data_IF_052940724743
#
_entry.id   IF_052940724743
#
_cell.length_a   1.000
_cell.length_b   1.000
_cell.length_c   1.000
_cell.angle_alpha   90.00
_cell.angle_beta   90.00
_cell.angle_gamma   90.00
#
_symmetry.space_group_name_H-M   'P 1'
#
loop_
_entity.id
_entity.type
_entity.pdbx_description
1 polymer ?
#
# COMPACT_ATOMS: atom_id res chain seq x y z
N UNK A 1 5.04 -12.28 -15.46
CA UNK A 1 5.64 -10.78 -15.31
C UNK A 1 5.22 -10.27 -13.59
N UNK A 2 6.16 -10.55 -13.05
CA UNK A 2 6.05 -10.54 -11.53
C UNK A 2 6.44 -9.19 -11.09
N UNK A 3 5.90 -7.99 -10.88
CA UNK A 3 6.49 -6.57 -10.24
C UNK A 3 7.27 -6.66 -9.49
N UNK A 4 8.42 -6.03 -9.62
CA UNK A 4 9.39 -6.30 -8.53
C UNK A 4 9.26 -5.22 -7.82
N UNK A 5 8.91 -4.51 -6.80
CA UNK A 5 9.09 -3.54 -5.78
C UNK A 5 10.71 -3.47 -5.64
N UNK A 6 10.84 -1.78 -5.48
CA UNK A 6 12.42 -1.46 -4.69
C UNK A 6 11.87 -1.71 -3.39
N UNK A 7 13.60 -2.41 -2.74
CA UNK A 7 13.51 -2.21 -1.50
C UNK A 7 13.94 -1.24 -0.88
N UNK A 8 13.62 -1.08 0.89
CA UNK A 8 14.33 0.25 1.38
C UNK A 8 15.88 0.80 1.11
N UNK A 9 16.59 -0.52 0.74
CA UNK A 9 18.26 -0.32 0.48
C UNK A 9 18.28 -0.07 -0.86
N UNK A 10 17.72 -0.57 -1.71
CA UNK A 10 17.54 0.51 -2.69
C UNK A 10 17.27 1.47 -3.38
N UNK A 11 16.32 1.81 -2.33
CA UNK A 11 15.82 3.48 -2.24
C UNK A 11 16.73 4.00 -1.53
N UNK A 12 17.45 3.95 -0.46
CA UNK A 12 18.82 4.62 0.12
C UNK A 12 20.07 4.97 -1.03
N UNK A 13 20.24 3.23 -1.52
CA UNK A 13 21.32 3.18 -2.43
C UNK A 13 21.00 4.42 -3.50
N UNK A 14 19.74 4.86 -4.25
CA UNK A 14 18.92 5.48 -5.30
C UNK A 14 19.05 6.82 -4.79
N UNK A 15 18.76 7.28 -3.41
CA UNK A 15 19.03 8.55 -2.89
C UNK A 15 20.34 9.15 -2.89
N UNK A 16 21.36 8.17 -2.00
CA UNK A 16 22.71 8.50 -2.55
C UNK A 16 23.65 9.11 -3.59
N UNK A 17 23.22 7.86 -4.98
CA UNK A 17 23.58 8.02 -6.07
C UNK A 17 22.78 9.28 -6.87
N UNK A 18 21.15 9.94 -6.23
CA UNK A 18 20.81 11.37 -6.47
C UNK A 18 21.58 12.48 -6.17
N UNK A 19 22.14 12.27 -4.71
CA UNK A 19 22.96 13.52 -4.28
C UNK A 19 24.32 13.48 -4.78
N UNK A 20 24.87 12.53 -5.18
CA UNK A 20 25.81 12.45 -6.69
C UNK A 20 26.09 12.88 -7.53
N UNK A 21 24.43 13.54 -7.84
CA UNK A 21 24.71 13.60 -9.64
C UNK A 21 24.67 12.59 -10.19
N UNK A 22 24.21 11.26 -9.93
CA UNK A 22 24.52 10.09 -11.01
C UNK A 22 23.39 10.05 -12.15
N UNK A 23 23.56 9.59 -13.50
CA UNK A 23 22.54 9.75 -14.15
C UNK A 23 21.57 8.51 -14.50
N UNK A 24 20.41 8.56 -14.24
CA UNK A 24 18.89 7.53 -14.07
C UNK A 24 19.26 6.49 -15.09
N UNK A 25 20.14 6.36 -16.10
CA UNK A 25 20.81 5.59 -16.83
C UNK A 25 21.52 4.47 -15.79
N UNK A 26 22.85 5.25 -15.55
CA UNK A 26 23.77 4.70 -15.04
C UNK A 26 23.28 3.52 -13.18
N UNK A 27 22.44 4.55 -12.90
CA UNK A 27 21.86 4.06 -11.58
C UNK A 27 20.71 3.18 -12.10
N UNK A 28 19.68 2.82 -12.91
CA UNK A 28 19.06 1.99 -13.30
C UNK A 28 20.04 0.46 -13.97
N UNK A 29 21.37 0.34 -14.52
CA UNK A 29 22.31 -0.41 -15.16
C UNK A 29 22.61 -1.12 -13.62
N UNK A 30 22.99 -0.23 -12.42
CA UNK A 30 23.64 -0.58 -11.33
C UNK A 30 22.99 -1.31 -10.76
N UNK A 31 21.78 -0.61 -10.55
CA UNK A 31 20.49 -1.74 -9.66
C UNK A 31 19.86 -3.10 -10.11
N UNK A 32 20.05 -3.39 -11.71
CA UNK A 32 19.45 -3.94 -12.68
C UNK A 32 17.59 -3.87 -12.53
N UNK A 33 17.60 -2.36 -12.73
CA UNK A 33 16.04 -1.72 -12.44
C UNK A 33 15.65 -1.61 -13.40
N UNK A 34 14.49 -1.47 -13.99
CA UNK A 34 13.81 -0.44 -15.28
C UNK A 34 14.31 1.08 -14.92
N UNK A 35 15.03 1.57 -16.31
CA UNK A 35 14.98 3.20 -16.01
C UNK A 35 13.83 3.74 -15.37
N UNK A 36 13.10 3.32 -16.13
CA UNK A 36 11.41 3.77 -15.89
C UNK A 36 11.54 4.09 -14.28
N UNK A 37 11.39 3.41 -13.70
CA UNK A 37 11.54 3.08 -12.39
C UNK A 37 12.34 3.66 -11.28
N UNK A 38 13.78 3.98 -11.72
CA UNK A 38 14.71 4.97 -10.98
C UNK A 38 14.10 6.19 -11.70
N UNK A 39 13.58 6.77 -12.72
CA UNK A 39 13.25 8.35 -13.13
C UNK A 39 12.15 8.33 -11.94
N UNK A 40 11.12 7.39 -11.71
CA UNK A 40 10.03 8.07 -10.67
C UNK A 40 10.87 8.34 -9.66
N UNK A 41 11.77 7.26 -9.12
CA UNK A 41 11.96 7.90 -7.73
C UNK A 41 13.20 9.57 -7.95
N UNK A 42 13.94 9.56 -8.99
CA UNK A 42 14.49 10.50 -8.79
C UNK A 42 13.14 11.63 -9.37
N UNK A 43 12.41 12.03 -10.09
CA UNK A 43 11.55 12.66 -10.26
C UNK A 43 10.67 13.05 -8.75
N UNK A 44 10.88 12.36 -7.61
CA UNK A 44 10.16 12.07 -6.41
C UNK A 44 11.26 13.26 -5.26
N UNK A 45 12.59 12.97 -5.76
CA UNK A 45 13.77 13.64 -4.86
C UNK A 45 13.82 14.85 -5.51
N UNK A 46 13.66 14.94 -6.57
CA UNK A 46 13.89 16.40 -7.29
C UNK A 46 12.31 17.63 -6.56
N UNK A 47 11.69 16.63 -5.94
CA UNK A 47 10.76 17.41 -5.26
C UNK A 47 11.24 17.60 -4.34
N UNK A 48 12.32 17.54 -3.77
CA UNK A 48 12.94 17.23 -2.21
C UNK A 48 12.56 16.57 -1.29
N UNK A 49 12.21 15.33 -1.66
CA UNK A 49 11.96 14.53 -0.89
C UNK A 49 12.71 13.42 -0.29
N UNK A 50 12.70 12.81 0.10
CA UNK A 50 13.55 11.66 1.08
C UNK A 50 13.02 10.38 0.23
N UNK A 51 13.88 9.30 0.83
CA UNK A 51 13.59 7.84 0.22
C UNK A 51 12.87 7.32 1.23
N UNK A 52 12.83 7.73 2.78
CA UNK A 52 11.87 7.40 3.53
C UNK A 52 10.58 8.20 3.19
N UNK A 53 10.41 9.15 3.11
CA UNK A 53 9.27 9.68 2.79
C UNK A 53 8.46 8.84 1.52
N UNK A 54 9.27 8.75 0.35
CA UNK A 54 8.85 7.76 -0.79
C UNK A 54 8.10 5.98 -0.08
N UNK A 55 9.01 5.84 0.97
CA UNK A 55 8.54 4.46 1.07
C UNK A 55 6.88 4.11 2.06
N UNK A 56 7.00 5.44 2.66
CA UNK A 56 5.70 6.48 3.68
C UNK A 56 5.04 6.22 2.93
N UNK A 57 5.17 6.73 1.50
CA UNK A 57 3.41 7.22 0.32
C UNK A 57 3.31 5.91 -0.33
N UNK A 58 4.28 4.93 -0.45
CA UNK A 58 4.06 3.72 -1.34
C UNK A 58 3.13 2.86 -0.03
N UNK A 59 3.87 2.54 1.33
CA UNK A 59 2.83 1.88 2.30
C UNK A 59 1.46 3.01 2.44
N UNK A 60 0.97 4.29 2.46
CA UNK A 60 0.03 4.96 2.21
C UNK A 60 -1.02 4.46 1.07
N UNK A 61 -0.16 4.44 0.11
CA UNK A 61 -0.54 4.00 -1.41
C UNK A 61 -0.85 2.48 -1.29
N UNK A 62 -0.41 1.47 -0.50
CA UNK A 62 -0.55 -0.18 -0.41
C UNK A 62 -1.75 0.25 0.62
N UNK A 63 -2.02 0.83 1.93
CA UNK A 63 -3.57 0.79 2.46
C UNK A 63 -4.62 1.07 1.73
N UNK A 64 -4.62 1.96 0.33
CA UNK A 64 -5.92 1.49 -0.46
C UNK A 64 -6.33 1.03 -1.05
N UNK A 65 -5.36 -0.54 -1.15
CA UNK A 65 -5.47 -1.57 -2.24
C UNK A 65 -6.14 -2.33 -1.43
N UNK A 66 -6.94 -3.19 -1.97
CA UNK A 66 -7.78 -4.71 -1.08
C UNK A 66 -8.86 -4.00 -0.78
N UNK A 67 -9.53 -5.02 -0.41
CA UNK A 67 -11.39 -5.22 0.06
C UNK A 67 -11.22 -3.89 1.44
N UNK A 68 -11.94 -3.07 1.07
CA UNK A 68 -12.38 -2.66 2.24
C UNK A 68 -13.01 -3.12 3.26
N UNK A 69 -12.76 -2.83 4.95
CA UNK A 69 -13.51 -3.81 5.61
C UNK A 69 -15.07 -3.29 5.52
N UNK A 70 -15.91 -4.24 5.02
CA UNK A 70 -17.38 -4.13 5.50
C UNK A 70 -17.63 -3.90 6.72
N UNK A 71 -17.91 -2.77 7.32
CA UNK A 71 -18.26 -2.37 9.08
C UNK A 71 -19.68 -2.46 9.05
N UNK A 72 -20.52 -3.26 9.69
CA UNK A 72 -22.02 -3.59 9.79
C UNK A 72 -22.04 -2.54 10.42
N UNK A 73 -23.56 -1.12 10.25
CA UNK A 73 -24.18 -0.56 10.87
C UNK A 73 -24.20 -0.79 12.24
N UNK A 74 -24.37 0.12 13.35
CA UNK A 74 -24.38 -0.05 15.16
C UNK A 74 -25.49 -1.08 14.81
N UNK A 75 -27.11 -0.59 14.31
CA UNK A 75 -27.95 -1.50 14.45
C UNK A 75 -28.11 -2.94 14.05
N UNK A 76 -27.40 -3.26 12.98
CA UNK A 76 -27.22 -4.14 12.01
C UNK A 76 -26.73 -5.27 14.00
N UNK A 77 -25.18 -4.81 13.89
CA UNK A 77 -24.22 -5.45 14.70
C UNK A 77 -24.95 -6.27 16.52
N UNK A 78 -26.12 -4.98 16.68
CA UNK A 78 -26.79 -5.03 17.40
C UNK A 78 -28.11 -6.27 17.75
N UNK A 79 -28.54 -5.57 16.67
CA UNK A 79 -29.90 -6.88 15.76
C UNK A 79 -29.07 -8.23 16.03
N UNK A 80 -28.10 -8.32 15.37
CA UNK A 80 -26.99 -9.78 15.13
C UNK A 80 -26.80 -10.33 16.61
N UNK A 81 -26.11 -9.69 17.61
CA UNK A 81 -25.76 -10.01 18.43
C UNK A 81 -27.28 -9.92 19.72
N UNK A 82 -27.98 -9.32 19.72
CA UNK A 82 -29.43 -9.70 20.27
C UNK A 82 -29.89 -11.65 19.87
N UNK A 83 -29.91 -11.51 19.07
CA UNK A 83 -30.57 -12.48 18.20
C UNK A 83 -29.44 -14.26 18.07
N UNK A 84 -27.97 -13.91 18.01
CA UNK A 84 -27.11 -14.86 18.60
C UNK A 84 -27.23 -14.85 19.90
N UNK A 85 -27.51 -14.51 20.99
CA UNK A 85 -27.84 -14.40 22.39
C UNK A 85 -29.17 -15.25 22.81
N UNK A 86 -30.18 -15.08 22.07
CA UNK A 86 -31.31 -15.49 21.90
C UNK A 86 -30.85 -17.14 21.30
N UNK A 87 -29.94 -17.43 20.83
CA UNK A 87 -29.98 -18.76 20.30
C UNK A 87 -30.17 -19.36 18.47
N UNK A 88 -30.51 -17.84 17.78
CA UNK A 88 -30.76 -17.84 16.33
C UNK A 88 -29.42 -18.19 15.55
N UNK A 89 -29.64 -19.26 14.54
CA UNK A 89 -28.63 -19.27 13.76
C UNK A 89 -28.51 -18.21 12.45
N UNK A 90 -27.53 -17.83 11.94
CA UNK A 90 -27.14 -17.27 10.79
C UNK A 90 -27.79 -16.92 9.70
N UNK A 91 -28.97 -18.20 9.40
CA UNK A 91 -29.79 -18.35 8.51
C UNK A 91 -31.15 -17.52 8.89
N UNK A 92 -30.96 -18.14 9.70
CA UNK A 92 -32.32 -17.55 10.33
C UNK A 92 -32.68 -16.12 10.86
N UNK A 93 -31.33 -15.67 10.84
CA UNK A 93 -31.16 -13.87 10.97
C UNK A 93 -31.34 -13.17 10.10
N UNK A 94 -30.59 -13.65 8.92
CA UNK A 94 -30.48 -13.24 8.01
C UNK A 94 -32.22 -13.37 7.20
N UNK A 95 -32.80 -14.25 7.12
CA UNK A 95 -33.98 -14.64 5.95
C UNK A 95 -35.32 -13.83 7.36
N UNK A 96 -35.26 -13.64 8.44
CA UNK A 96 -36.05 -12.31 9.50
C UNK A 96 -35.55 -11.25 9.41
N UNK A 97 -34.45 -10.68 8.88
CA UNK A 97 -34.14 -9.34 8.90
C UNK A 97 -34.93 -8.67 7.41
N UNK A 98 -36.03 -8.02 7.78
CA UNK A 98 -36.97 -7.12 7.36
C UNK A 98 -36.34 -5.45 7.40
#
# INVERSE_FOLDING_TARGET
>A
MTYTHLTTDELVIIESYFKMNQSVAKTAHCLNRSRQTIHKVYLFFKQGKSALEYYQQYKKNKSNCGRRPLVLPEEQSEYIQRKVVQGWTPDVIVGRAA
#
